data_IF_430183517845
#
_entry.id   IF_430183517845
#
_cell.length_a   1.000
_cell.length_b   1.000
_cell.length_c   1.000
_cell.angle_alpha   90.00
_cell.angle_beta   90.00
_cell.angle_gamma   90.00
#
_symmetry.space_group_name_H-M   'P 1'
#
loop_
_entity.id
_entity.type
_entity.pdbx_description
1 polymer ?
#
# COMPACT_ATOMS: atom_id res chain seq x y z
N UNK A 1 21.57 -5.34 0.98
CA UNK A 1 20.38 -4.32 0.35
C UNK A 1 19.37 -5.32 -0.40
N UNK A 2 18.49 -5.87 0.56
CA UNK A 2 17.79 -6.80 0.32
C UNK A 2 16.28 -6.29 0.01
N UNK A 3 15.66 -6.10 -1.19
CA UNK A 3 14.70 -5.88 -1.77
C UNK A 3 13.95 -6.83 -1.99
N UNK A 4 13.16 -7.54 -1.02
CA UNK A 4 12.81 -9.24 -1.08
C UNK A 4 11.22 -9.58 -0.27
N UNK A 5 11.48 -9.25 0.94
CA UNK A 5 10.55 -10.33 1.54
C UNK A 5 9.24 -9.90 2.37
N UNK A 6 9.54 -8.28 2.19
CA UNK A 6 8.06 -7.91 3.08
C UNK A 6 7.50 -6.65 2.98
N UNK A 7 6.70 -6.54 1.32
CA UNK A 7 6.30 -5.39 1.36
C UNK A 7 4.72 -4.90 2.15
N UNK A 8 4.29 -5.97 2.67
CA UNK A 8 3.36 -5.81 3.74
C UNK A 8 3.77 -4.88 4.81
N UNK A 9 5.28 -5.52 5.51
CA UNK A 9 6.00 -4.77 7.00
C UNK A 9 6.48 -3.63 6.67
N UNK A 10 6.56 -3.26 5.88
CA UNK A 10 6.72 -1.77 4.79
C UNK A 10 5.95 -0.73 5.23
N UNK A 11 4.82 -0.98 4.65
CA UNK A 11 3.45 -0.45 4.82
C UNK A 11 2.81 -0.22 6.65
N UNK A 12 2.99 -1.73 7.32
CA UNK A 12 2.08 -1.58 8.75
C UNK A 12 3.39 -0.73 9.52
N UNK A 13 4.93 -0.83 9.54
CA UNK A 13 5.75 -0.08 9.96
C UNK A 13 5.48 1.42 9.74
N UNK A 14 5.19 1.76 8.53
CA UNK A 14 5.05 3.09 8.25
C UNK A 14 3.85 3.58 8.41
N UNK A 15 2.87 3.26 8.65
CA UNK A 15 1.09 3.11 9.30
C UNK A 15 1.78 3.45 11.34
N UNK A 16 2.33 2.64 11.61
CA UNK A 16 2.75 2.89 12.98
C UNK A 16 3.63 4.14 13.65
N UNK A 17 4.36 4.33 12.53
CA UNK A 17 5.17 5.55 12.03
C UNK A 17 4.44 6.92 11.88
N UNK A 18 3.21 6.45 11.73
CA UNK A 18 2.08 8.06 11.08
C UNK A 18 3.00 8.86 9.65
N UNK A 19 3.70 7.98 8.81
CA UNK A 19 4.36 7.92 7.83
C UNK A 19 3.28 7.17 6.53
N UNK A 20 1.98 8.38 6.55
CA UNK A 20 1.14 7.60 5.82
C UNK A 20 1.41 7.64 4.03
N UNK A 21 1.98 8.98 3.86
CA UNK A 21 2.73 9.06 2.37
C UNK A 21 3.76 7.98 2.34
N UNK A 22 4.58 7.23 2.99
CA UNK A 22 5.40 6.16 3.02
C UNK A 22 4.40 5.21 2.57
N UNK A 23 3.30 4.84 3.52
CA UNK A 23 3.10 3.58 3.13
C UNK A 23 1.82 3.65 1.89
N UNK A 24 1.36 4.91 1.99
CA UNK A 24 0.68 5.11 0.23
C UNK A 24 1.55 4.57 -1.21
N UNK A 25 3.27 5.27 -0.86
CA UNK A 25 4.05 5.01 -1.81
C UNK A 25 4.44 3.73 -2.10
N UNK A 26 4.67 2.67 -0.75
CA UNK A 26 5.09 1.49 -0.74
C UNK A 26 3.31 0.95 -1.63
N UNK A 27 2.19 0.90 -1.28
CA UNK A 27 1.36 0.31 -2.05
C UNK A 27 1.16 0.41 -3.20
N UNK A 28 1.14 1.61 -3.44
CA UNK A 28 1.08 2.26 -5.15
C UNK A 28 2.25 2.24 -5.72
N UNK A 29 2.98 1.83 -5.67
CA UNK A 29 4.34 1.29 -6.37
C UNK A 29 4.13 -0.05 -6.89
N UNK A 30 3.29 -0.81 -6.05
CA UNK A 30 3.32 -1.99 -6.66
C UNK A 30 2.19 -2.25 -7.44
N UNK A 31 0.99 -2.05 -6.65
CA UNK A 31 -0.12 -1.68 -7.18
C UNK A 31 -1.36 -0.57 -7.10
N UNK A 32 -1.44 0.01 -8.54
CA UNK A 32 -1.55 1.52 -9.14
C UNK A 32 -3.23 1.91 -8.27
N UNK A 33 -3.94 0.54 -8.36
CA UNK A 33 -5.33 0.83 -7.96
C UNK A 33 -5.21 0.46 -6.60
N UNK A 34 -4.14 0.95 -6.00
CA UNK A 34 -4.28 0.27 -4.43
C UNK A 34 -5.68 0.69 -3.61
N UNK A 35 -6.22 1.85 -3.87
CA UNK A 35 -7.32 2.45 -3.15
C UNK A 35 -8.61 1.55 -3.49
N UNK A 36 -8.81 1.26 -4.48
CA UNK A 36 -9.78 -0.01 -4.84
C UNK A 36 -9.31 -1.00 -4.09
N UNK A 37 -8.33 -1.45 -4.40
CA UNK A 37 -8.31 -3.02 -4.05
C UNK A 37 -8.01 -3.03 -2.29
N UNK A 38 -7.89 -2.01 -1.69
CA UNK A 38 -8.26 -1.58 -0.03
C UNK A 38 -9.64 -1.81 0.38
N UNK A 39 -10.77 -1.25 -0.60
CA UNK A 39 -12.26 -1.58 -0.37
C UNK A 39 -12.72 -2.58 -0.83
N UNK A 40 -12.57 -3.43 -1.88
CA UNK A 40 -12.79 -4.46 -2.16
C UNK A 40 -12.15 -5.96 -3.05
N UNK A 41 -11.03 -5.94 -2.11
CA UNK A 41 -10.31 -7.38 -2.04
C UNK A 41 -10.68 -8.08 -1.46
N UNK A 42 -11.29 -9.55 -1.87
CA UNK A 42 -11.60 -10.59 -0.53
C UNK A 42 -10.03 -10.68 0.03
N UNK A 43 -10.49 -10.12 0.74
CA UNK A 43 -8.85 -9.95 1.71
C UNK A 43 -8.45 -11.71 2.86
N UNK A 44 -9.72 -12.28 2.82
CA UNK A 44 -10.20 -13.34 3.84
C UNK A 44 -9.33 -14.95 3.01
N UNK A 45 -9.50 -14.32 2.10
CA UNK A 45 -9.08 -15.73 0.46
C UNK A 45 -7.66 -15.00 0.21
N UNK A 46 -6.98 -14.22 0.54
CA UNK A 46 -5.57 -13.47 0.20
C UNK A 46 -5.10 -13.53 1.63
N UNK A 47 -4.85 -11.81 1.14
CA UNK A 47 -3.67 -11.20 2.41
C UNK A 47 -4.04 -11.57 3.42
N UNK A 48 -5.08 -11.58 4.13
CA UNK A 48 -5.74 -11.62 5.50
C UNK A 48 -5.43 -13.37 5.65
N UNK A 49 -6.08 -13.79 4.71
CA UNK A 49 -6.08 -15.91 4.99
C UNK A 49 -4.49 -15.83 4.99
N UNK A 50 -3.57 -15.74 4.88
CA UNK A 50 -2.31 -15.81 4.98
C UNK A 50 -1.69 -15.35 6.22
N UNK A 51 -2.15 -14.52 7.15
CA UNK A 51 -1.76 -13.47 7.96
C UNK A 51 -1.20 -14.44 9.16
N UNK A 52 0.04 -14.38 9.93
CA UNK A 52 0.16 -15.32 10.70
C UNK A 52 -0.49 -15.21 12.40
N UNK A 53 -1.08 -13.82 12.20
CA UNK A 53 -1.98 -13.48 13.03
C UNK A 53 -3.27 -14.03 13.51
N UNK A 54 -3.77 -14.32 12.50
CA UNK A 54 -5.20 -15.50 12.28
C UNK A 54 -4.79 -16.94 13.36
N UNK A 55 -3.72 -16.93 13.79
CA UNK A 55 -3.50 -18.29 14.82
C UNK A 55 -3.36 -17.72 16.03
N UNK A 56 -3.82 -16.54 16.48
CA UNK A 56 -3.55 -15.95 17.79
C UNK A 56 -5.22 -15.56 18.49
N UNK A 57 -5.50 -15.37 19.35
CA UNK A 57 -7.13 -14.53 20.08
C UNK A 57 -7.85 -13.23 18.99
N UNK A 58 -6.86 -12.17 19.06
CA UNK A 58 -7.06 -11.09 18.22
C UNK A 58 -6.86 -11.20 16.78
N UNK A 59 -6.88 -12.13 16.53
CA UNK A 59 -7.14 -12.37 14.48
C UNK A 59 -6.34 -11.99 13.47
N UNK A 60 -6.50 -11.92 12.88
CA UNK A 60 -5.92 -11.60 11.48
C UNK A 60 -5.89 -9.75 11.26
N UNK A 61 -4.20 -8.97 10.68
CA UNK A 61 -4.48 -7.85 10.67
C UNK A 61 -5.44 -7.61 9.26
N UNK A 62 -6.59 -6.25 9.78
CA UNK A 62 -6.94 -6.07 8.98
C UNK A 62 -6.66 -5.25 7.51
N UNK A 63 -5.93 -5.77 6.50
CA UNK A 63 -4.97 -5.43 5.84
C UNK A 63 -5.46 -4.25 4.62
N UNK A 64 -6.76 -4.74 4.64
CA UNK A 64 -7.77 -4.20 3.03
C UNK A 64 -7.87 -2.57 3.94
N UNK A 65 -8.05 -2.54 5.02
CA UNK A 65 -8.39 -1.32 5.99
C UNK A 65 -7.83 -0.53 6.12
N UNK A 66 -5.99 -0.99 6.31
CA UNK A 66 -5.15 -0.08 6.45
C UNK A 66 -4.53 0.27 4.97
N UNK A 67 -4.21 -0.69 3.89
CA UNK A 67 -4.50 -0.26 2.55
C UNK A 67 -5.07 0.84 2.16
N UNK A 68 -6.44 0.57 2.56
CA UNK A 68 -7.22 1.77 2.20
C UNK A 68 -7.28 3.42 2.76
N UNK A 69 -6.83 2.92 3.92
CA UNK A 69 -6.71 4.01 5.00
C UNK A 69 -5.49 5.01 4.42
N UNK A 70 -4.27 4.15 4.33
CA UNK A 70 -2.74 4.89 4.14
C UNK A 70 -3.16 5.25 2.42
N UNK A 71 -4.21 5.06 1.42
CA UNK A 71 -4.34 5.91 0.06
C UNK A 71 -5.23 6.82 0.29
N UNK A 72 -6.44 6.56 1.02
CA UNK A 72 -7.11 7.61 0.88
C UNK A 72 -6.36 8.70 1.96
N UNK A 73 -5.70 8.92 2.65
CA UNK A 73 -4.75 9.74 3.21
C UNK A 73 -3.87 10.63 2.67
N UNK A 74 -2.95 9.67 1.43
CA UNK A 74 -2.47 10.46 0.20
C UNK A 74 -3.40 10.82 -0.43
N UNK A 75 -4.22 10.29 -0.85
CA UNK A 75 -5.55 11.07 -2.02
C UNK A 75 -5.99 12.49 -1.49
N UNK A 76 -5.88 12.97 0.03
CA UNK A 76 -6.69 13.77 0.36
C UNK A 76 -5.09 15.14 0.34
N UNK A 77 -4.24 14.83 0.52
CA UNK A 77 -2.87 15.12 0.14
C UNK A 77 -2.93 16.05 -1.22
N UNK A 78 -3.64 15.74 -2.30
CA UNK A 78 -3.52 16.17 -3.45
C UNK A 78 -2.20 16.27 -4.20
N UNK A 79 -1.02 15.60 -3.92
CA UNK A 79 0.24 15.23 -4.48
C UNK A 79 -0.18 14.47 -5.97
N UNK A 80 0.48 14.99 -7.09
CA UNK A 80 -0.25 14.11 -8.18
C UNK A 80 1.14 13.29 -8.52
N UNK A 81 0.82 12.32 -9.39
CA UNK A 81 2.11 10.93 -9.69
C UNK A 81 2.99 11.69 -10.53
N UNK A 82 4.26 12.00 -10.36
CA UNK A 82 4.98 12.30 -11.64
C UNK A 82 5.78 11.09 -12.28
N UNK A 83 5.61 11.20 -13.35
CA UNK A 83 6.99 9.81 -14.20
C UNK A 83 7.95 10.90 -14.42
N UNK A 84 8.82 9.80 -14.30
CA UNK A 84 10.48 10.03 -14.29
C UNK A 84 10.41 11.15 -16.14
N UNK A 85 9.82 10.56 -17.18
CA UNK A 85 9.74 11.34 -18.11
C UNK A 85 9.19 12.22 -18.44
N UNK A 86 8.15 13.03 -17.23
CA UNK A 86 7.45 14.20 -17.22
C UNK A 86 8.69 14.47 -16.66
N UNK A 87 9.32 14.15 -15.66
CA UNK A 87 10.40 14.81 -14.73
C UNK A 87 11.79 15.84 -15.75
N UNK A 88 11.96 15.02 -16.86
CA UNK A 88 12.76 15.16 -17.40
C UNK A 88 12.90 16.00 -18.64
N UNK A 89 11.03 16.16 -19.02
CA UNK A 89 10.98 16.48 -19.95
C UNK A 89 10.67 15.60 -21.74
N UNK A 90 10.97 14.38 -21.54
CA UNK A 90 10.59 13.46 -22.60
C UNK A 90 9.20 12.92 -22.75
N UNK A 91 8.97 12.71 -23.89
CA UNK A 91 7.51 12.11 -24.40
C UNK A 91 7.45 10.86 -24.09
N UNK A 92 6.73 10.15 -23.14
CA UNK A 92 6.27 9.10 -23.06
C UNK A 92 5.82 8.38 -24.05
N UNK A 93 6.86 7.85 -24.64
CA UNK A 93 6.65 6.83 -25.72
C UNK A 93 6.21 5.72 -25.13
N UNK A 94 5.34 5.44 -24.79
CA UNK A 94 4.94 3.89 -24.89
C UNK A 94 3.76 3.62 -25.47
#
# INVERSE_FOLDING_TARGET
MEVGEHSWLRVTHALGKRNYYGAAKAILSDNPVGLTCGMVCPTSDLCEGGCNLTATEEGAIKIGGLQQFAVESFARMNIPQVSIYALLGLNNQA
#
